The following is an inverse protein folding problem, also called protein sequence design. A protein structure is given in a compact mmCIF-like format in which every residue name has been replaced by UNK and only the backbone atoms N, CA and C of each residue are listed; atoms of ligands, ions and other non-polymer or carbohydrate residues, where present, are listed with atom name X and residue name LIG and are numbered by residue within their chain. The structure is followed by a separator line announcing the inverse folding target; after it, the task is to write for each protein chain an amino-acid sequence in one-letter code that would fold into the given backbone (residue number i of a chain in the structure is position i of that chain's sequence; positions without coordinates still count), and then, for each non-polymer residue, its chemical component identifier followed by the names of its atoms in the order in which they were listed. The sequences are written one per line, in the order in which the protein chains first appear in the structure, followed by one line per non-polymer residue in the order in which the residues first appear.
data_IF_559793697582
#
_entry.id   IF_559793697582
#
_cell.length_a   1.000
_cell.length_b   1.000
_cell.length_c   1.000
_cell.angle_alpha   90.00
_cell.angle_beta   90.00
_cell.angle_gamma   90.00
#
_symmetry.space_group_name_H-M   'P 1'
#
loop_
_entity.id
_entity.type
_entity.pdbx_description
1 polymer ?
#
# COMPACT_ATOMS: atom_id res chain seq x y z
N UNK A 1 -24.67 -11.76 -82.57
CA UNK A 1 -23.56 -12.34 -82.00
C UNK A 1 -24.20 -12.71 -80.07
N UNK A 2 -23.99 -13.72 -79.82
CA UNK A 2 -23.80 -14.22 -78.67
C UNK A 2 -25.49 -14.35 -77.68
N UNK A 3 -26.12 -15.28 -77.02
CA UNK A 3 -27.19 -15.33 -76.74
C UNK A 3 -27.71 -15.83 -75.09
N UNK A 4 -29.33 -15.72 -74.80
CA UNK A 4 -30.30 -16.21 -73.83
C UNK A 4 -29.87 -16.31 -71.84
N UNK A 5 -30.33 -15.35 -71.55
CA UNK A 5 -31.45 -16.45 -71.02
C UNK A 5 -31.18 -17.50 -70.12
N UNK A 6 -31.41 -17.85 -68.40
CA UNK A 6 -32.40 -17.87 -67.84
C UNK A 6 -31.92 -18.46 -66.42
N UNK A 7 -33.13 -17.85 -65.40
CA UNK A 7 -33.18 -18.72 -64.39
C UNK A 7 -32.49 -19.50 -63.60
N UNK A 8 -32.82 -19.29 -61.91
CA UNK A 8 -33.49 -19.99 -60.70
C UNK A 8 -33.75 -19.15 -60.10
N UNK A 9 -34.71 -19.89 -59.43
CA UNK A 9 -35.77 -19.06 -58.30
C UNK A 9 -35.13 -19.81 -56.80
N UNK A 10 -35.63 -19.69 -55.78
CA UNK A 10 -35.13 -19.19 -54.31
C UNK A 10 -34.85 -19.63 -53.07
N UNK A 11 -34.66 -19.18 -52.08
CA UNK A 11 -35.03 -19.53 -50.92
C UNK A 11 -33.32 -20.28 -49.83
N UNK A 12 -33.40 -19.19 -48.68
CA UNK A 12 -32.78 -19.87 -47.68
C UNK A 12 -31.56 -20.03 -46.85
N UNK A 13 -31.38 -19.31 -45.84
CA UNK A 13 -30.45 -19.87 -44.80
C UNK A 13 -29.47 -19.26 -45.07
N UNK A 14 -28.51 -18.17 -44.13
CA UNK A 14 -28.03 -18.22 -42.67
C UNK A 14 -28.00 -16.98 -42.28
N UNK A 15 -28.40 -16.62 -41.02
CA UNK A 15 -27.93 -15.75 -39.86
C UNK A 15 -27.05 -16.65 -39.58
N UNK A 16 -25.77 -15.83 -39.08
CA UNK A 16 -24.85 -15.76 -38.17
C UNK A 16 -23.26 -14.64 -38.80
N UNK A 17 -23.35 -13.98 -38.17
CA UNK A 17 -22.40 -12.79 -37.96
C UNK A 17 -22.29 -11.76 -36.49
N UNK A 18 -22.02 -12.74 -35.45
CA UNK A 18 -21.93 -12.30 -33.69
C UNK A 18 -20.82 -11.42 -33.66
N UNK A 19 -20.63 -10.43 -33.02
CA UNK A 19 -20.16 -9.46 -32.07
C UNK A 19 -19.10 -10.42 -31.63
N UNK A 20 -17.91 -9.81 -31.79
CA UNK A 20 -16.18 -9.88 -31.80
C UNK A 20 -16.31 -8.70 -30.84
N UNK A 21 -17.44 -9.00 -29.42
CA UNK A 21 -16.60 -8.46 -28.31
C UNK A 21 -14.91 -8.74 -27.82
N UNK A 22 -13.91 -8.06 -27.86
CA UNK A 22 -12.80 -8.22 -27.42
C UNK A 22 -13.12 -8.72 -25.65
N UNK A 23 -13.08 -9.88 -25.48
CA UNK A 23 -13.16 -10.24 -23.88
C UNK A 23 -11.40 -10.33 -23.86
N UNK A 24 -10.39 -8.82 -23.97
CA UNK A 24 -9.56 -9.00 -23.31
C UNK A 24 -9.74 -9.23 -22.09
N UNK A 25 -9.09 -10.44 -20.88
CA UNK A 25 -9.09 -10.23 -19.97
C UNK A 25 -8.75 -9.15 -19.42
N UNK A 26 -9.71 -8.30 -18.70
CA UNK A 26 -9.63 -7.24 -17.72
C UNK A 26 -8.84 -7.96 -16.44
N UNK A 27 -7.82 -8.41 -16.51
CA UNK A 27 -7.18 -8.99 -15.51
C UNK A 27 -7.50 -7.93 -14.62
N UNK A 28 -8.39 -7.97 -13.32
CA UNK A 28 -8.53 -7.90 -11.92
C UNK A 28 -6.83 -7.41 -11.67
N UNK A 29 -6.62 -6.37 -11.09
CA UNK A 29 -5.23 -5.97 -10.76
C UNK A 29 -5.38 -6.89 -9.66
N UNK A 30 -4.54 -7.77 -9.01
CA UNK A 30 -4.76 -8.58 -7.64
C UNK A 30 -3.37 -8.94 -7.51
N UNK A 31 -2.51 -7.48 -6.93
CA UNK A 31 -1.49 -8.03 -6.59
C UNK A 31 -0.78 -6.73 -5.64
N UNK A 32 -1.24 -6.89 -4.35
CA UNK A 32 -0.17 -6.07 -3.48
C UNK A 32 1.09 -7.16 -3.21
N UNK A 33 1.49 -8.33 -3.99
CA UNK A 33 2.69 -8.75 -3.96
C UNK A 33 2.60 -8.85 -5.35
N UNK A 34 3.31 -7.86 -6.96
CA UNK A 34 3.95 -7.66 -7.74
C UNK A 34 5.21 -8.75 -8.30
N UNK A 35 5.76 -9.54 -8.90
CA UNK A 35 6.63 -10.04 -9.82
C UNK A 35 6.80 -8.67 -10.84
N UNK A 36 8.11 -8.73 -10.52
CA UNK A 36 9.43 -7.58 -10.89
C UNK A 36 10.06 -8.33 -12.18
N UNK A 37 10.29 -7.59 -13.33
CA UNK A 37 11.52 -8.44 -14.26
C UNK A 37 12.45 -8.13 -13.50
N UNK A 38 13.67 -9.02 -13.87
CA UNK A 38 14.94 -8.88 -12.90
C UNK A 38 15.33 -7.44 -13.79
N UNK A 39 16.21 -6.53 -12.99
CA UNK A 39 16.83 -5.77 -13.02
C UNK A 39 18.33 -5.58 -12.15
N UNK A 40 19.21 -4.66 -12.21
CA UNK A 40 20.32 -4.42 -11.44
C UNK A 40 19.86 -3.90 -10.23
N UNK A 41 20.75 -4.46 -9.19
CA UNK A 41 20.24 -4.88 -7.61
C UNK A 41 19.55 -3.09 -7.36
N UNK A 42 18.75 -2.92 -6.74
CA UNK A 42 18.02 -2.13 -5.74
C UNK A 42 16.96 -2.35 -5.20
N UNK A 43 17.14 -1.41 -4.10
CA UNK A 43 15.82 -1.28 -3.41
C UNK A 43 14.47 0.26 -3.55
N UNK A 44 13.67 -0.54 -3.49
CA UNK A 44 12.70 1.21 -3.41
C UNK A 44 11.77 0.60 -2.18
N UNK A 45 11.63 2.02 -1.65
CA UNK A 45 10.61 2.02 -0.66
C UNK A 45 10.04 3.39 -0.93
N UNK A 46 8.63 3.34 -0.45
CA UNK A 46 7.67 4.75 -0.17
C UNK A 46 7.13 4.27 0.77
N UNK A 47 6.56 5.58 1.83
CA UNK A 47 5.56 5.57 2.81
C UNK A 47 4.44 6.74 2.38
N UNK A 48 3.53 6.98 2.46
CA UNK A 48 2.04 7.86 1.76
C UNK A 48 3.04 8.60 0.90
N UNK A 49 3.12 10.12 0.58
CA UNK A 49 2.83 10.50 -0.49
C UNK A 49 4.28 10.19 -1.15
N UNK A 50 4.77 9.59 -2.19
CA UNK A 50 6.16 9.18 -2.96
C UNK A 50 6.22 9.67 -4.16
N UNK A 51 7.13 9.77 -5.02
CA UNK A 51 7.63 9.49 -6.36
C UNK A 51 7.83 8.02 -6.77
N UNK A 52 7.67 7.41 -7.82
CA UNK A 52 7.85 6.47 -8.29
C UNK A 52 9.18 6.06 -8.42
N UNK A 53 9.54 5.26 -7.90
CA UNK A 53 11.31 4.80 -8.23
C UNK A 53 12.02 6.00 -8.41
N UNK A 54 12.19 6.94 -7.27
CA UNK A 54 12.38 8.16 -7.11
C UNK A 54 12.88 8.77 -5.57
N UNK A 55 13.26 9.76 -5.50
CA UNK A 55 13.53 9.74 -4.25
C UNK A 55 12.27 10.88 -3.75
N UNK A 56 12.37 11.15 -2.26
CA UNK A 56 10.80 11.99 -1.82
C UNK A 56 10.85 12.33 -0.65
N UNK A 57 11.34 13.55 -0.46
CA UNK A 57 11.01 14.84 1.13
C UNK A 57 9.89 14.55 1.73
N UNK A 58 9.15 14.34 1.50
CA UNK A 58 7.82 14.37 2.21
C UNK A 58 7.57 13.35 3.23
N UNK A 59 7.53 13.87 4.06
CA UNK A 59 7.14 13.17 5.69
C UNK A 59 5.76 13.21 5.95
N UNK A 60 4.89 12.00 5.84
CA UNK A 60 3.10 12.55 6.10
C UNK A 60 3.20 12.33 7.73
N UNK A 61 2.53 13.09 8.22
CA UNK A 61 1.61 13.43 9.53
C UNK A 61 0.35 12.25 9.65
N UNK A 62 0.03 11.61 9.94
CA UNK A 62 -0.45 11.04 10.91
C UNK A 62 -1.04 11.22 12.69
N UNK A 63 -2.40 12.06 13.14
CA UNK A 63 -2.38 12.77 13.99
C UNK A 63 -3.84 12.14 14.55
N UNK A 64 -4.32 12.22 15.91
CA UNK A 64 -5.57 12.46 16.47
C UNK A 64 -5.32 13.58 17.11
N UNK A 65 -6.67 14.07 17.04
CA UNK A 65 -7.34 15.25 17.62
C UNK A 65 -8.11 15.07 18.79
N UNK A 66 -8.13 15.00 19.73
CA UNK A 66 -8.96 14.65 20.95
C UNK A 66 -9.67 15.87 21.16
N UNK A 67 -11.02 15.34 21.54
CA UNK A 67 -11.92 16.48 22.75
C UNK A 67 -11.78 16.03 23.98
N UNK A 68 -11.77 16.78 24.89
CA UNK A 68 -11.79 16.74 26.57
C UNK A 68 -12.74 15.49 26.54
N UNK A 69 -13.87 15.07 25.76
CA UNK A 69 -14.47 14.16 26.15
C UNK A 69 -14.16 13.06 25.74
N UNK A 70 -12.99 12.80 24.44
CA UNK A 70 -12.59 11.74 23.90
C UNK A 70 -11.01 11.09 24.62
N UNK A 71 -10.65 11.94 25.40
CA UNK A 71 -9.33 12.02 26.11
C UNK A 71 -9.98 11.64 28.21
N UNK A 72 -10.98 11.58 28.27
CA UNK A 72 -11.70 10.82 29.09
C UNK A 72 -11.96 10.21 29.20
N UNK A 73 -12.83 9.44 27.30
CA UNK A 73 -13.38 7.96 27.86
C UNK A 73 -12.41 6.64 27.87
N UNK A 74 -11.36 6.50 27.29
CA UNK A 74 -10.48 5.51 27.03
C UNK A 74 -10.68 4.52 26.71
N UNK A 75 -11.58 5.20 25.24
CA UNK A 75 -11.69 4.39 24.17
C UNK A 75 -10.79 5.14 23.00
N UNK A 76 -9.55 3.88 22.21
CA UNK A 76 -9.10 3.94 21.11
C UNK A 76 -9.50 4.84 20.05
N UNK A 77 -8.88 5.92 19.52
CA UNK A 77 -9.52 6.80 18.67
C UNK A 77 -8.49 6.74 17.23
N UNK A 78 -9.21 6.69 16.18
CA UNK A 78 -8.94 6.51 14.98
C UNK A 78 -7.88 8.15 14.18
N UNK A 79 -6.95 7.45 14.09
CA UNK A 79 -6.10 9.13 13.39
C UNK A 79 -6.26 8.88 11.89
N UNK A 80 -6.64 10.25 11.96
CA UNK A 80 -6.30 11.23 9.87
C UNK A 80 -4.97 10.94 9.61
N UNK A 81 -4.55 10.97 8.62
CA UNK A 81 -3.13 11.61 7.52
C UNK A 81 -4.12 12.46 6.82
N UNK A 82 -2.47 13.04 6.73
CA UNK A 82 -2.49 14.39 5.35
C UNK A 82 -1.60 13.63 3.98
N UNK A 83 -1.53 12.35 3.97
CA UNK A 83 -1.26 11.60 2.96
C UNK A 83 -2.66 11.89 1.83
N UNK A 84 -2.02 11.88 0.84
CA UNK A 84 -2.87 12.21 -0.42
C UNK A 84 -2.56 10.89 -1.82
N UNK A 85 -1.72 9.82 -0.84
CA UNK A 85 -1.18 8.47 -2.38
C UNK A 85 -2.18 7.65 -2.45
N UNK A 86 -3.29 7.64 -3.11
CA UNK A 86 -4.04 6.81 -3.17
C UNK A 86 -4.13 5.56 -4.10
N UNK A 87 -3.34 6.13 -4.98
CA UNK A 87 -3.05 4.98 -5.91
C UNK A 87 -1.59 4.27 -5.98
N UNK A 88 -1.29 3.16 -6.64
CA UNK A 88 -0.19 2.65 -6.44
C UNK A 88 1.29 2.86 -7.07
N UNK A 89 2.23 3.43 -6.61
CA UNK A 89 3.06 3.66 -7.55
C UNK A 89 4.29 2.84 -8.11
N UNK A 90 3.41 1.63 -8.22
CA UNK A 90 4.27 0.49 -9.36
C UNK A 90 3.81 0.92 -10.66
N UNK A 91 2.76 1.82 -10.70
CA UNK A 91 2.35 2.34 -12.30
C UNK A 91 1.55 1.24 -12.94
N UNK A 92 0.40 0.76 -12.18
CA UNK A 92 -0.35 -0.10 -12.67
C UNK A 92 -1.85 0.88 -12.40
N UNK A 93 -1.61 1.98 -11.81
CA UNK A 93 -2.88 3.11 -11.82
C UNK A 93 -4.20 2.72 -10.82
N UNK A 94 -3.62 1.42 -10.31
CA UNK A 94 -4.39 0.91 -9.55
C UNK A 94 -4.99 1.86 -7.91
N UNK A 95 -6.21 1.76 -7.12
CA UNK A 95 -6.48 2.37 -6.16
C UNK A 95 -6.09 2.05 -5.11
N UNK A 96 -4.66 1.64 -4.47
CA UNK A 96 -4.86 0.58 -3.23
C UNK A 96 -5.07 1.38 -1.93
N UNK A 97 -4.91 2.46 -1.79
CA UNK A 97 -5.57 3.49 -0.54
C UNK A 97 -6.78 4.27 -1.15
N UNK A 98 -7.97 4.00 -0.80
CA UNK A 98 -9.57 4.66 -1.25
C UNK A 98 -9.26 5.97 -0.42
N UNK A 99 -8.98 5.55 1.08
CA UNK A 99 -9.16 6.75 1.78
C UNK A 99 -7.92 7.20 2.53
N UNK A 100 -7.05 8.36 1.81
CA UNK A 100 -5.34 8.31 1.94
C UNK A 100 -5.58 9.42 3.41
N UNK A 101 -6.60 9.97 3.12
CA UNK A 101 -6.97 11.07 4.72
C UNK A 101 -6.53 9.94 5.78
N UNK A 102 -7.24 8.93 6.02
CA UNK A 102 -7.24 8.04 7.03
C UNK A 102 -6.09 6.62 6.81
N UNK A 103 -5.22 6.71 5.49
CA UNK A 103 -4.21 5.31 5.23
C UNK A 103 -3.22 5.82 4.54
N UNK A 104 -2.47 5.63 5.12
CA UNK A 104 -1.06 5.56 4.53
C UNK A 104 -0.71 4.55 3.59
N UNK A 105 -0.61 4.17 2.57
CA UNK A 105 0.24 3.50 1.44
C UNK A 105 1.98 3.44 2.11
N UNK A 106 1.94 1.74 2.44
CA UNK A 106 3.51 1.60 2.62
C UNK A 106 3.66 0.81 1.30
N UNK A 107 4.46 0.73 0.67
CA UNK A 107 4.87 -0.15 0.10
C UNK A 107 6.73 -0.16 -0.34
N UNK A 108 7.37 -1.40 -0.60
CA UNK A 108 8.56 -1.70 -0.96
C UNK A 108 8.89 -2.85 -2.22
N UNK A 109 9.75 -2.62 -2.46
CA UNK A 109 10.22 -3.72 -3.64
C UNK A 109 11.97 -3.91 -3.85
N UNK A 110 12.60 -5.21 -4.26
CA UNK A 110 13.49 -5.58 -4.16
C UNK A 110 13.37 -6.29 -5.40
N UNK A 111 14.55 -5.71 -6.44
CA UNK A 111 14.33 -5.96 -7.83
C UNK A 111 16.42 -6.59 -7.94
N UNK A 112 16.68 -7.53 -8.67
CA UNK A 112 18.05 -8.10 -8.82
C UNK A 112 17.76 -8.85 -9.83
N UNK A 113 18.62 -9.00 -10.68
CA UNK A 113 19.72 -9.66 -12.01
C UNK A 113 20.42 -10.64 -11.01
N UNK A 114 20.04 -11.88 -11.08
CA UNK A 114 21.24 -13.10 -10.72
C UNK A 114 21.66 -13.73 -11.74
N UNK A 115 22.92 -13.95 -11.75
CA UNK A 115 23.68 -15.02 -12.84
C UNK A 115 23.67 -16.22 -12.54
N UNK A 116 23.03 -16.46 -11.08
CA UNK A 116 23.07 -18.16 -10.39
C UNK A 116 21.38 -18.21 -9.76
N UNK A 117 20.79 -18.00 -9.59
CA UNK A 117 19.53 -18.03 -9.21
C UNK A 117 19.23 -18.29 -7.82
N UNK A 118 20.57 -17.61 -6.88
CA UNK A 118 20.24 -18.10 -5.69
C UNK A 118 19.33 -17.06 -5.03
N UNK A 119 18.32 -17.22 -4.00
CA UNK A 119 17.00 -17.15 -3.02
C UNK A 119 18.28 -15.38 -2.48
N UNK A 120 17.57 -14.60 -2.82
CA UNK A 120 17.97 -13.69 -2.23
C UNK A 120 16.60 -12.62 -1.67
N UNK A 121 16.71 -11.69 -0.73
CA UNK A 121 15.75 -11.00 -0.48
C UNK A 121 16.16 -9.61 0.61
N UNK A 122 15.00 -8.68 0.61
CA UNK A 122 15.32 -7.59 1.65
C UNK A 122 14.16 -7.50 2.71
N UNK A 123 15.02 -6.93 3.81
CA UNK A 123 14.02 -6.50 4.44
C UNK A 123 13.41 -5.20 5.20
N UNK A 124 12.36 -5.40 5.26
CA UNK A 124 11.25 -4.00 5.38
C UNK A 124 11.53 -3.95 7.13
N UNK A 125 12.16 -2.93 7.48
CA UNK A 125 11.79 -2.74 9.17
C UNK A 125 11.12 -1.36 9.21
N UNK A 126 10.56 -1.00 10.44
CA UNK A 126 10.04 0.21 11.15
C UNK A 126 10.98 0.52 12.23
N UNK A 127 11.13 1.82 12.46
CA UNK A 127 11.71 2.19 13.87
C UNK A 127 10.69 3.37 14.02
N UNK A 128 10.24 3.08 15.76
CA UNK A 128 9.51 4.46 16.67
C UNK A 128 10.57 5.27 17.61
N UNK A 129 10.44 6.08 18.15
CA UNK A 129 11.34 6.77 19.09
C UNK A 129 10.14 6.12 20.52
N UNK A 130 11.03 5.56 21.68
CA UNK A 130 10.11 4.95 22.63
C UNK A 130 9.00 5.55 23.21
N UNK A 131 9.26 6.97 22.70
CA UNK A 131 7.86 7.99 23.10
C UNK A 131 7.63 9.31 22.00
N UNK A 132 6.48 9.14 21.91
CA UNK A 132 5.60 10.59 21.79
C UNK A 132 5.83 11.86 23.04
N UNK A 133 6.63 12.61 22.57
CA UNK A 133 7.10 13.48 23.48
C UNK A 133 6.22 14.93 23.43
N UNK A 134 6.07 16.12 24.48
CA UNK A 134 5.26 17.06 24.18
C UNK A 134 6.47 18.10 24.44
N UNK A 135 6.01 19.45 24.27
CA UNK A 135 7.04 20.37 24.99
C UNK A 135 7.36 20.55 26.70
N UNK A 136 6.34 20.29 27.23
CA UNK A 136 6.74 20.62 28.29
C UNK A 136 7.56 19.10 28.74
N UNK A 137 7.41 18.06 28.13
CA UNK A 137 8.89 17.00 28.87
C UNK A 137 7.61 15.85 28.92
N UNK A 138 6.18 16.05 28.82
CA UNK A 138 5.88 15.07 29.48
C UNK A 138 5.69 13.48 28.34
N UNK A 139 5.32 12.88 28.57
CA UNK A 139 5.44 11.63 27.51
C UNK A 139 4.31 10.83 26.98
N UNK A 140 3.90 10.28 25.84
CA UNK A 140 3.50 9.11 26.03
C UNK A 140 3.89 7.94 25.21
N UNK A 141 4.06 6.64 25.84
CA UNK A 141 4.54 5.96 25.29
C UNK A 141 3.86 5.29 23.49
N UNK A 142 5.19 4.88 22.34
CA UNK A 142 4.43 5.09 21.23
C UNK A 142 4.19 3.54 20.91
N UNK A 143 3.80 2.91 21.86
CA UNK A 143 2.94 1.92 21.77
C UNK A 143 1.67 1.99 22.09
N UNK A 144 0.82 3.58 22.13
CA UNK A 144 -0.44 3.49 22.14
C UNK A 144 -0.72 3.33 20.79
N UNK A 145 0.32 3.32 19.81
CA UNK A 145 0.14 3.47 18.51
C UNK A 145 0.24 2.47 18.09
N UNK A 146 -0.94 1.70 17.79
CA UNK A 146 -1.14 0.70 16.55
C UNK A 146 -1.72 1.03 14.92
N UNK A 147 -1.36 0.08 14.28
CA UNK A 147 -2.31 0.10 12.65
C UNK A 147 -2.78 -1.32 12.46
N UNK A 148 -3.65 -0.99 11.76
CA UNK A 148 -4.60 -2.21 10.79
C UNK A 148 -4.03 -2.04 9.18
N UNK A 149 -4.42 -3.26 7.86
CA UNK A 149 -4.15 -3.13 7.60
C UNK A 149 -4.95 -3.43 6.31
N UNK A 150 -5.06 -2.85 5.15
CA UNK A 150 -6.53 -3.46 4.23
C UNK A 150 -5.32 -3.29 2.54
N UNK A 151 -5.86 -3.94 1.78
CA UNK A 151 -5.51 -4.22 0.63
C UNK A 151 -6.60 -4.01 -0.44
N UNK A 152 -7.67 -3.13 -0.82
CA UNK A 152 -8.92 -3.50 -1.55
C UNK A 152 -8.55 -3.90 -2.87
N UNK A 153 -9.52 -4.78 -3.02
CA UNK A 153 -9.29 -6.08 -4.46
C UNK A 153 -8.30 -7.18 -4.10
N UNK A 154 -8.11 -7.58 -2.61
CA UNK A 154 -7.06 -8.30 -1.99
C UNK A 154 -7.53 -9.73 -1.24
N UNK A 155 -6.99 -10.81 -1.80
CA UNK A 155 -7.43 -11.89 -1.32
C UNK A 155 -6.11 -12.13 0.07
N UNK A 156 -5.11 -11.31 -0.25
CA UNK A 156 -4.04 -11.31 0.69
C UNK A 156 -3.58 -9.85 1.04
N UNK A 157 -4.24 -9.22 2.08
CA UNK A 157 -4.09 -7.55 2.77
C UNK A 157 -3.19 -7.77 3.40
N UNK A 158 -2.30 -8.70 3.79
CA UNK A 158 -1.15 -8.93 5.88
C UNK A 158 0.32 -8.46 4.20
N UNK A 159 0.18 -8.53 3.66
CA UNK A 159 2.28 -8.55 3.17
C UNK A 159 3.22 -8.11 3.54
N UNK A 160 2.33 -6.64 4.15
CA UNK A 160 3.23 -5.74 5.18
C UNK A 160 2.03 -5.91 6.43
N UNK A 161 2.47 -6.76 7.52
CA UNK A 161 1.58 -6.85 8.35
C UNK A 161 0.93 -5.96 9.34
N UNK A 162 -0.02 -5.61 10.09
CA UNK A 162 -0.90 -5.02 10.88
C UNK A 162 -0.10 -5.11 12.09
N UNK A 163 0.17 -4.34 13.09
CA UNK A 163 0.98 -4.50 14.56
C UNK A 163 1.08 -3.40 15.40
N UNK A 164 1.45 -2.97 16.23
CA UNK A 164 1.91 -2.20 17.25
C UNK A 164 3.50 -1.88 17.51
N UNK A 165 3.51 -0.32 17.46
CA UNK A 165 5.42 -0.32 18.07
C UNK A 165 5.48 -0.59 19.28
N UNK A 166 6.24 -0.75 18.76
CA UNK A 166 7.56 -0.89 20.11
C UNK A 166 8.55 -0.23 20.69
N UNK A 167 8.59 1.15 20.27
CA UNK A 167 9.48 2.03 20.59
C UNK A 167 10.88 1.50 20.23
N UNK A 168 10.98 0.83 19.21
CA UNK A 168 11.98 0.24 18.63
C UNK A 168 11.82 0.28 17.62
N UNK A 169 13.20 -0.52 17.01
CA UNK A 169 13.50 -1.08 15.38
C UNK A 169 12.36 -2.52 15.63
N UNK A 170 11.61 -2.50 14.69
CA UNK A 170 10.81 -4.20 14.40
C UNK A 170 11.32 -4.25 13.04
N UNK A 171 11.05 -5.61 12.52
CA UNK A 171 11.35 -5.99 11.61
C UNK A 171 9.65 -6.40 11.14
N UNK A 172 9.14 -5.37 9.71
CA UNK A 172 7.46 -5.99 9.34
C UNK A 172 7.69 -7.44 8.42
N UNK A 173 8.54 -7.17 7.76
CA UNK A 173 8.32 -8.40 6.52
C UNK A 173 9.76 -8.47 5.87
N UNK A 174 10.34 -9.38 5.14
CA UNK A 174 10.93 -9.65 3.73
C UNK A 174 10.64 -10.12 2.66
N UNK A 175 10.80 -9.20 1.72
CA UNK A 175 11.00 -8.51 0.26
C UNK A 175 11.55 -10.31 -0.37
N UNK A 176 11.00 -10.80 -1.32
CA UNK A 176 11.84 -11.80 -2.27
C UNK A 176 12.40 -10.95 -3.60
N UNK A 177 13.40 -11.32 -4.07
CA UNK A 177 14.14 -10.64 -5.09
C UNK A 177 13.07 -10.46 -6.04
N UNK A 178 13.11 -9.70 -7.10
CA UNK A 178 12.19 -9.36 -7.99
C UNK A 178 10.78 -9.20 -7.82
N UNK A 179 9.88 -8.56 -6.78
CA UNK A 179 8.83 -8.43 -5.74
C UNK A 179 8.62 -7.17 -5.54
N UNK A 180 7.72 -6.89 -5.85
CA UNK A 180 7.05 -5.26 -5.22
C UNK A 180 5.78 -5.84 -4.32
N UNK A 181 6.01 -5.44 -3.03
CA UNK A 181 4.74 -5.22 -1.92
C UNK A 181 4.39 -4.18 -2.01
N UNK A 182 2.89 -4.45 -1.65
CA UNK A 182 2.29 -2.62 -0.88
C UNK A 182 1.04 -3.01 -0.02
N UNK A 183 0.53 -2.24 0.92
CA UNK A 183 -0.63 -1.94 1.44
C UNK A 183 -0.90 -1.12 2.36
N UNK A 184 -2.77 -0.30 2.63
CA UNK A 184 -2.61 0.70 3.07
C UNK A 184 -2.66 0.43 5.15
N UNK A 185 -2.11 1.34 5.46
CA UNK A 185 -2.00 1.03 6.90
C UNK A 185 -3.20 2.31 7.50
N UNK A 186 -3.89 1.85 8.52
CA UNK A 186 -4.80 2.85 9.26
C UNK A 186 -4.48 2.66 10.82
N UNK A 187 -3.86 4.37 11.17
CA UNK A 187 -3.12 4.03 12.54
C UNK A 187 -4.54 4.37 13.93
N UNK A 188 -4.32 3.85 15.07
CA UNK A 188 -5.35 3.87 16.22
C UNK A 188 -4.44 4.52 17.09
N UNK A 189 -5.09 5.25 18.09
CA UNK A 189 -4.43 5.78 19.23
C UNK A 189 -5.02 4.95 20.25
N UNK A 190 -4.42 4.41 21.15
CA UNK A 190 -5.32 3.68 22.02
C UNK A 190 -5.92 4.66 23.23
N UNK A 191 -5.03 5.32 23.41
CA UNK A 191 -5.92 6.10 24.38
C UNK A 191 -6.22 5.98 26.05
N UNK A 192 -5.36 5.00 25.99
CA UNK A 192 -5.32 4.07 27.53
C UNK A 192 -5.48 4.55 29.29
N UNK A 193 -4.99 5.66 28.91
CA UNK A 193 -4.87 6.23 29.82
C UNK A 193 -5.08 8.26 29.78
N UNK A 194 -5.30 8.75 31.13
CA UNK A 194 -5.47 10.08 30.89
C UNK A 194 -3.94 10.82 30.95
N UNK A 195 -3.93 11.62 29.82
CA UNK A 195 -2.50 12.50 29.79
C UNK A 195 -2.64 14.17 29.78
N UNK A 196 -1.71 14.31 30.38
CA UNK A 196 -1.56 16.36 30.17
C UNK A 196 -1.95 16.66 29.06
N UNK A 197 -3.20 17.97 28.93
CA UNK A 197 -3.10 18.71 27.68
C UNK A 197 -1.66 18.97 26.89
N UNK A 198 -1.61 18.86 25.27
CA UNK A 198 -0.44 19.28 25.22
C UNK A 198 -0.70 18.74 23.09
N UNK A 199 0.42 19.07 22.65
CA UNK A 199 0.42 18.32 21.28
C UNK A 199 2.07 17.35 21.39
N UNK A 200 1.70 16.21 21.73
CA UNK A 200 2.92 15.06 21.52
C UNK A 200 3.32 14.62 20.20
N UNK A 201 4.94 15.03 19.91
CA UNK A 201 5.11 14.07 18.59
C UNK A 201 5.94 13.48 18.56
N UNK A 202 6.50 12.70 17.32
CA UNK A 202 7.52 11.75 17.20
C UNK A 202 7.38 11.18 15.87
N UNK A 203 8.36 10.58 15.79
CA UNK A 203 8.75 10.11 14.07
C UNK A 203 9.22 9.13 13.89
N UNK A 204 8.18 8.36 12.90
CA UNK A 204 8.68 6.70 12.48
C UNK A 204 9.32 6.61 11.28
N UNK A 205 10.64 5.86 11.38
CA UNK A 205 11.01 5.77 9.80
C UNK A 205 11.18 3.79 9.78
N UNK A 206 10.48 4.04 8.45
CA UNK A 206 10.71 2.90 7.98
C UNK A 206 12.46 2.68 7.12
N UNK A 207 12.53 1.35 7.17
CA UNK A 207 14.31 1.36 6.16
C UNK A 207 13.60 0.02 5.51
N UNK A 208 14.45 0.03 4.02
CA UNK A 208 14.58 -1.16 3.35
C UNK A 208 15.94 -1.50 2.94
N UNK A 209 16.32 -2.72 3.46
CA UNK A 209 17.85 -2.82 3.50
C UNK A 209 17.94 -4.52 2.34
N UNK A 210 18.88 -4.42 1.37
CA UNK A 210 19.42 -5.68 0.88
C UNK A 210 20.77 -6.24 1.47
N UNK A 211 21.44 -7.18 1.88
CA UNK A 211 22.71 -7.60 1.76
C UNK A 211 23.28 -7.04 0.69
#
# INVERSE_FOLDING_TARGET
MKPAQRLCTPHRLAAIGLLLVCCAPLGAAHAWSLTLAAASRRVFLHVGNGTAEGNNTTVNLVSANLTGAQLLSGTPQAMTSDSTQSASLYGDGFTTCPTPASQVIIGASYRRSNANNGPASATLRVTSPANLSNAAGDTIPFSQISWTVSAPGSNAPNVIPAGTFNGATQTLTTIPANTYIENCHSFTYANSAVRAAGTYNGQVTYTVSSP
#
